data_IF_741359599750
#
_entry.id   IF_741359599750
#
_cell.length_a   1.000
_cell.length_b   1.000
_cell.length_c   1.000
_cell.angle_alpha   90.00
_cell.angle_beta   90.00
_cell.angle_gamma   90.00
#
_symmetry.space_group_name_H-M   'P 1'
#
loop_
_entity.id
_entity.type
_entity.pdbx_description
1 polymer ?
#
# COMPACT_ATOMS: atom_id res chain seq x y z
N UNK A 1 33.21 -16.59 13.09
CA UNK A 1 33.31 -16.72 11.71
C UNK A 1 32.45 -17.65 11.46
N UNK A 2 31.02 -17.95 11.04
CA UNK A 2 30.74 -18.31 10.21
C UNK A 2 30.00 -17.95 8.65
N UNK A 3 30.57 -18.71 7.87
CA UNK A 3 30.17 -18.04 6.42
C UNK A 3 28.83 -18.54 6.04
N UNK A 4 27.79 -17.96 6.47
CA UNK A 4 26.50 -18.02 5.76
C UNK A 4 26.49 -18.25 4.56
N UNK A 5 27.06 -19.16 3.77
CA UNK A 5 26.91 -18.90 2.14
C UNK A 5 25.04 -19.97 1.97
N UNK A 6 24.12 -19.68 2.22
CA UNK A 6 22.83 -20.18 1.19
C UNK A 6 23.19 -19.99 -0.45
N UNK A 7 23.77 -21.08 -0.81
CA UNK A 7 23.63 -21.18 -2.25
C UNK A 7 22.71 -19.85 -3.01
N UNK A 8 22.50 -19.15 -3.96
CA UNK A 8 21.75 -18.73 -4.51
C UNK A 8 20.33 -19.51 -4.98
N UNK A 9 19.86 -19.41 -5.14
CA UNK A 9 18.52 -20.08 -5.77
C UNK A 9 18.21 -19.65 -7.22
N UNK A 10 18.46 -20.60 -8.30
CA UNK A 10 18.47 -20.00 -9.65
C UNK A 10 17.16 -21.29 -10.36
N UNK A 11 16.56 -20.57 -11.07
CA UNK A 11 15.77 -20.80 -12.01
C UNK A 11 16.09 -20.58 -13.19
N UNK A 12 15.70 -21.67 -14.79
CA UNK A 12 15.82 -21.39 -16.18
C UNK A 12 14.67 -20.97 -16.32
N UNK A 13 14.15 -20.16 -17.06
CA UNK A 13 12.37 -19.93 -17.50
C UNK A 13 12.24 -20.25 -19.04
N UNK A 14 11.62 -21.03 -19.76
CA UNK A 14 11.26 -20.54 -21.00
C UNK A 14 10.33 -19.55 -21.01
N UNK A 15 10.42 -18.44 -21.92
CA UNK A 15 9.79 -16.96 -22.11
C UNK A 15 8.82 -17.41 -23.55
N UNK A 16 7.46 -17.62 -23.18
CA UNK A 16 6.59 -18.01 -24.46
C UNK A 16 6.64 -17.00 -25.67
N UNK A 17 6.57 -15.79 -24.98
CA UNK A 17 6.13 -14.45 -25.20
C UNK A 17 6.20 -12.94 -24.68
N UNK A 18 7.34 -12.75 -24.97
CA UNK A 18 7.97 -11.48 -25.34
C UNK A 18 6.55 -10.26 -24.70
N UNK A 19 7.28 -9.31 -23.60
CA UNK A 19 6.59 -8.54 -23.06
C UNK A 19 7.09 -8.29 -20.98
N UNK A 20 6.42 -7.16 -20.21
CA UNK A 20 7.01 -7.05 -18.79
C UNK A 20 7.04 -8.15 -18.42
N UNK A 21 7.76 -8.40 -17.43
CA UNK A 21 8.01 -9.80 -16.61
C UNK A 21 7.37 -9.41 -15.25
N UNK A 22 6.83 -10.63 -14.35
CA UNK A 22 6.09 -10.67 -13.21
C UNK A 22 7.40 -12.20 -12.48
N UNK A 23 7.98 -11.76 -11.67
CA UNK A 23 8.01 -12.91 -10.65
C UNK A 23 6.83 -13.14 -9.51
N UNK A 24 6.42 -13.92 -9.30
CA UNK A 24 5.85 -14.78 -7.88
C UNK A 24 6.94 -15.21 -7.27
N UNK A 25 6.78 -15.24 -6.34
CA UNK A 25 7.98 -16.06 -5.23
C UNK A 25 7.45 -16.76 -3.81
N UNK A 26 7.34 -17.78 -3.65
CA UNK A 26 7.08 -17.97 -2.60
C UNK A 26 7.85 -18.34 -1.27
N UNK A 27 8.44 -17.75 -0.33
CA UNK A 27 9.51 -17.86 0.55
C UNK A 27 9.59 -17.10 1.59
N UNK A 28 10.71 -17.32 2.40
CA UNK A 28 10.62 -16.76 3.76
C UNK A 28 11.80 -16.74 4.40
N UNK A 29 12.33 -15.93 5.23
CA UNK A 29 13.38 -15.46 6.52
C UNK A 29 13.23 -16.00 7.51
N UNK A 30 13.43 -17.53 7.27
CA UNK A 30 13.71 -17.96 8.96
C UNK A 30 14.48 -17.43 10.08
N UNK A 31 13.81 -16.86 11.54
CA UNK A 31 14.32 -16.44 12.45
C UNK A 31 14.14 -14.53 12.32
N UNK A 32 14.03 -14.55 11.35
CA UNK A 32 13.65 -13.05 11.30
C UNK A 32 11.33 -12.59 11.47
N UNK A 33 11.37 -11.52 12.00
CA UNK A 33 9.68 -11.28 12.09
C UNK A 33 10.13 -9.93 12.19
N UNK A 34 9.16 -9.21 11.66
CA UNK A 34 9.03 -7.14 11.25
C UNK A 34 8.87 -7.10 12.55
N UNK A 35 8.25 -7.54 13.85
CA UNK A 35 8.42 -7.22 15.43
C UNK A 35 9.35 -7.45 15.62
N UNK A 36 10.27 -7.80 15.68
CA UNK A 36 11.41 -7.94 16.15
C UNK A 36 12.86 -6.66 16.01
N UNK A 37 12.92 -6.36 16.86
CA UNK A 37 14.17 -5.27 16.69
C UNK A 37 15.66 -5.81 16.36
N UNK A 38 16.32 -6.02 15.44
CA UNK A 38 17.49 -6.50 14.43
C UNK A 38 17.43 -7.38 14.01
N UNK A 39 15.99 -8.17 13.93
CA UNK A 39 15.49 -9.43 13.33
C UNK A 39 14.37 -9.41 12.17
N UNK A 40 14.13 -8.28 11.74
CA UNK A 40 12.89 -7.88 10.78
C UNK A 40 12.40 -8.25 10.08
N UNK A 41 13.78 -8.56 8.58
CA UNK A 41 13.35 -9.20 7.95
C UNK A 41 14.85 -9.74 7.49
N UNK A 42 14.67 -10.48 5.77
CA UNK A 42 15.77 -10.60 5.27
C UNK A 42 15.88 -10.07 3.54
N UNK A 43 16.89 -9.59 3.37
CA UNK A 43 17.16 -8.89 1.80
C UNK A 43 17.54 -10.02 0.99
N UNK A 44 16.65 -10.24 -0.18
CA UNK A 44 17.42 -10.99 -1.26
C UNK A 44 17.69 -9.95 -2.63
N UNK A 45 18.71 -10.32 -3.20
CA UNK A 45 18.91 -9.44 -5.22
C UNK A 45 18.23 -10.39 -5.98
N UNK A 46 17.43 -9.81 -6.44
CA UNK A 46 16.85 -10.25 -7.81
C UNK A 46 17.87 -10.15 -9.06
N UNK A 47 18.13 -11.41 -9.57
CA UNK A 47 18.55 -10.55 -11.07
C UNK A 47 18.43 -11.79 -11.91
N UNK A 48 18.10 -10.92 -13.42
CA UNK A 48 17.56 -12.12 -14.61
C UNK A 48 19.16 -11.84 -15.76
N UNK A 49 19.50 -13.14 -15.81
CA UNK A 49 20.96 -13.45 -16.75
C UNK A 49 22.47 -12.39 -16.23
N UNK A 50 21.83 -12.82 -14.68
CA UNK A 50 23.24 -12.40 -13.85
C UNK A 50 23.10 -10.47 -14.01
N UNK A 51 22.14 -9.63 -14.44
CA UNK A 51 22.13 -8.50 -14.06
C UNK A 51 20.75 -7.96 -13.14
N UNK A 52 21.60 -7.48 -12.21
CA UNK A 52 20.98 -6.97 -10.71
C UNK A 52 19.46 -6.50 -11.45
N UNK A 53 18.35 -6.52 -10.48
CA UNK A 53 16.54 -5.77 -10.98
C UNK A 53 16.25 -5.25 -10.83
N UNK A 54 16.09 -5.63 -8.98
CA UNK A 54 15.87 -5.48 -7.65
C UNK A 54 16.12 -5.99 -6.49
N UNK A 55 16.03 -5.40 -5.33
CA UNK A 55 16.13 -5.85 -4.16
C UNK A 55 14.70 -5.89 -3.58
N UNK A 56 14.67 -7.63 -3.33
CA UNK A 56 13.30 -7.76 -2.19
C UNK A 56 14.48 -8.01 -0.59
N UNK A 57 12.71 -7.12 0.02
CA UNK A 57 13.00 -6.99 1.44
C UNK A 57 11.74 -8.40 1.86
N UNK A 58 12.01 -9.34 2.55
CA UNK A 58 11.35 -10.57 3.28
C UNK A 58 10.83 -9.74 4.22
N UNK A 59 9.58 -9.36 4.13
CA UNK A 59 9.17 -8.36 6.07
C UNK A 59 8.10 -9.31 6.09
N UNK A 60 7.74 -10.44 5.89
CA UNK A 60 6.99 -11.22 6.65
C UNK A 60 7.46 -12.33 7.31
N UNK A 61 8.86 -12.25 6.84
CA UNK A 61 9.63 -12.98 7.98
C UNK A 61 9.97 -14.53 7.92
N UNK A 62 9.89 -15.31 9.07
CA UNK A 62 9.81 -16.66 9.15
C UNK A 62 8.13 -17.19 8.21
N UNK A 63 7.44 -15.97 8.51
CA UNK A 63 6.18 -16.69 7.30
C UNK A 63 6.61 -17.51 5.59
N UNK A 64 6.13 -18.37 5.37
CA UNK A 64 5.89 -18.45 3.82
C UNK A 64 4.70 -18.01 3.14
N UNK A 65 5.62 -16.92 2.26
CA UNK A 65 4.64 -15.57 1.91
C UNK A 65 5.38 -15.61 0.36
N UNK A 66 4.08 -15.11 -0.37
CA UNK A 66 3.95 -14.52 -2.03
C UNK A 66 4.88 -12.94 -1.60
N UNK A 67 6.12 -12.80 -2.58
CA UNK A 67 6.64 -11.85 -3.05
C UNK A 67 6.09 -11.62 -4.26
N UNK A 68 6.05 -10.50 -4.84
CA UNK A 68 5.88 -9.99 -6.18
C UNK A 68 7.00 -8.84 -6.79
N UNK A 69 7.58 -9.15 -7.68
CA UNK A 69 8.70 -8.41 -8.45
C UNK A 69 8.69 -8.05 -9.93
N UNK A 70 8.67 -7.18 -10.39
CA UNK A 70 8.37 -6.79 -11.96
C UNK A 70 10.57 -7.18 -12.54
N UNK A 71 10.06 -7.77 -13.44
CA UNK A 71 11.36 -7.97 -13.92
C UNK A 71 11.67 -7.06 -14.91
N UNK A 72 10.60 -6.71 -15.36
CA UNK A 72 10.89 -5.61 -16.58
C UNK A 72 10.99 -6.41 -18.04
N UNK A 73 10.77 -5.74 -18.80
CA UNK A 73 10.76 -6.73 -20.34
C UNK A 73 11.64 -7.69 -20.45
N UNK A 74 11.18 -8.78 -21.09
CA UNK A 74 11.74 -10.53 -20.69
C UNK A 74 11.46 -10.24 -22.65
N UNK A 75 12.73 -11.01 -23.73
CA UNK A 75 12.07 -11.06 -24.68
C UNK A 75 12.17 -12.49 -24.76
N UNK A 76 11.36 -13.14 -25.57
CA UNK A 76 11.18 -14.64 -26.00
C UNK A 76 12.32 -15.39 -25.99
N UNK A 77 12.54 -16.93 -25.27
CA UNK A 77 13.79 -17.12 -25.07
C UNK A 77 13.76 -18.11 -23.97
N UNK A 78 15.22 -18.50 -23.48
CA UNK A 78 15.79 -19.22 -22.33
C UNK A 78 16.15 -17.60 -21.55
N UNK A 79 15.55 -17.66 -19.96
CA UNK A 79 16.22 -16.86 -19.32
C UNK A 79 16.67 -17.19 -17.42
N UNK A 80 17.48 -16.92 -17.11
CA UNK A 80 17.98 -17.08 -15.82
C UNK A 80 17.50 -16.35 -15.31
N UNK A 81 16.73 -17.00 -13.90
CA UNK A 81 16.28 -15.99 -13.19
C UNK A 81 17.24 -16.31 -11.28
N UNK A 82 17.93 -15.12 -10.56
CA UNK A 82 19.32 -15.90 -9.46
C UNK A 82 18.19 -14.72 -8.28
N UNK A 83 17.85 -15.68 -6.92
CA UNK A 83 17.44 -14.96 -5.62
C UNK A 83 18.85 -14.77 -4.59
N UNK A 84 19.76 -13.56 -4.45
CA UNK A 84 20.78 -13.86 -3.46
C UNK A 84 20.61 -13.36 -2.16
N UNK A 85 20.89 -14.03 -1.43
CA UNK A 85 20.42 -13.65 -0.07
C UNK A 85 21.27 -12.35 -0.16
N UNK A 86 21.29 -11.15 1.00
CA UNK A 86 22.88 -9.92 1.07
C UNK A 86 22.14 -10.35 2.71
N UNK A 87 23.54 -10.52 3.01
CA UNK A 87 23.20 -10.38 4.80
C UNK A 87 23.87 -8.75 4.95
N UNK A 88 24.74 -8.20 3.70
CA UNK A 88 25.04 -6.69 4.34
C UNK A 88 24.27 -5.51 4.23
N UNK A 89 22.77 -6.00 3.27
CA UNK A 89 21.34 -4.95 3.56
C UNK A 89 20.85 -5.51 4.65
N UNK A 90 20.22 -6.73 5.35
CA UNK A 90 20.20 -7.21 6.44
C UNK A 90 20.23 -7.04 7.56
N UNK A 91 19.36 -6.79 8.48
CA UNK A 91 19.24 -6.75 9.92
C UNK A 91 20.41 -7.73 10.62
N UNK A 92 20.90 -7.84 11.76
CA UNK A 92 21.97 -8.74 11.78
C UNK A 92 21.48 -10.08 12.57
N UNK A 93 20.21 -10.19 12.72
CA UNK A 93 19.57 -11.39 13.09
C UNK A 93 18.91 -12.08 11.81
N UNK A 94 19.11 -11.80 10.72
CA UNK A 94 18.90 -12.59 9.70
C UNK A 94 20.30 -13.22 9.13
N UNK A 95 19.56 -14.51 8.77
CA UNK A 95 20.83 -15.54 8.35
C UNK A 95 20.72 -16.00 6.92
N UNK A 96 19.34 -15.96 6.81
CA UNK A 96 19.01 -16.90 5.29
C UNK A 96 17.83 -16.36 4.55
N UNK A 97 18.04 -16.59 3.69
CA UNK A 97 16.27 -17.07 2.47
C UNK A 97 16.24 -18.04 2.17
N UNK A 98 14.88 -18.66 2.17
CA UNK A 98 14.39 -19.77 1.90
C UNK A 98 13.62 -19.60 0.36
N UNK A 99 13.90 -19.95 -0.74
CA UNK A 99 13.06 -19.96 -1.75
C UNK A 99 12.00 -21.07 -2.01
N UNK A 100 10.92 -21.26 -1.78
CA UNK A 100 9.76 -22.79 -2.02
C UNK A 100 9.62 -22.82 -3.53
N UNK A 101 9.25 -21.42 -4.01
CA UNK A 101 8.29 -22.21 -5.29
C UNK A 101 8.63 -20.78 -5.98
N UNK A 102 8.49 -20.38 -7.30
CA UNK A 102 8.94 -19.19 -8.20
C UNK A 102 8.27 -19.36 -9.30
N UNK A 103 7.08 -18.43 -9.87
CA UNK A 103 6.72 -18.38 -11.08
C UNK A 103 6.70 -17.38 -11.85
N UNK A 104 7.70 -17.24 -13.31
CA UNK A 104 7.59 -15.80 -14.05
C UNK A 104 6.50 -16.52 -15.19
N UNK A 105 5.89 -15.08 -14.98
CA UNK A 105 4.67 -14.52 -16.41
C UNK A 105 4.84 -13.61 -17.09
N UNK A 106 4.60 -13.24 -18.03
CA UNK A 106 5.19 -11.85 -18.55
C UNK A 106 3.53 -11.41 -19.46
N UNK A 107 3.45 -10.00 -19.40
CA UNK A 107 2.06 -9.20 -19.94
C UNK A 107 2.68 -8.64 -21.23
N UNK A 108 2.36 -9.10 -22.30
CA UNK A 108 2.27 -8.63 -23.27
C UNK A 108 1.77 -7.69 -24.09
N UNK A 109 2.24 -7.35 -24.94
CA UNK A 109 2.12 -6.10 -25.48
C UNK A 109 0.61 -5.47 -25.94
N UNK A 110 -0.20 -6.79 -26.01
CA UNK A 110 -1.78 -6.63 -26.49
C UNK A 110 -2.30 -7.19 -25.16
N UNK A 111 -1.77 -7.32 -24.25
CA UNK A 111 -2.77 -7.16 -22.85
C UNK A 111 -3.00 -5.63 -22.45
N UNK A 112 -4.28 -5.64 -21.96
CA UNK A 112 -4.69 -4.15 -21.63
C UNK A 112 -3.65 -3.81 -20.44
N UNK A 113 -3.08 -4.10 -19.31
CA UNK A 113 -2.59 -3.99 -18.27
C UNK A 113 -0.90 -4.08 -19.09
N UNK A 114 -0.57 -3.87 -19.94
CA UNK A 114 0.89 -3.56 -20.75
C UNK A 114 1.69 -2.66 -20.20
N UNK A 115 0.61 -1.28 -20.55
CA UNK A 115 1.26 0.04 -20.53
C UNK A 115 1.12 0.25 -18.82
N UNK A 116 0.71 -0.64 -18.26
CA UNK A 116 0.51 -0.27 -16.33
C UNK A 116 2.00 -0.43 -16.00
N UNK A 117 2.31 -2.01 -16.55
CA UNK A 117 3.64 -2.80 -16.54
C UNK A 117 4.73 -1.65 -16.97
N UNK A 118 4.55 -1.36 -18.39
CA UNK A 118 5.78 -0.86 -18.79
C UNK A 118 6.40 0.55 -18.12
N UNK A 119 5.31 1.25 -18.11
CA UNK A 119 5.48 2.27 -17.00
C UNK A 119 6.05 2.47 -15.89
N UNK A 120 5.79 1.24 -14.83
CA UNK A 120 5.76 1.12 -13.99
C UNK A 120 6.93 1.59 -12.77
N UNK A 121 7.79 2.45 -11.87
CA UNK A 121 8.26 3.02 -11.32
C UNK A 121 9.64 2.01 -10.86
N UNK A 122 10.60 2.49 -11.19
CA UNK A 122 11.69 1.75 -10.23
C UNK A 122 12.40 2.52 -9.09
N UNK A 123 11.61 1.81 -7.51
CA UNK A 123 12.08 2.53 -6.87
C UNK A 123 13.05 2.50 -5.65
N UNK A 124 14.61 3.54 -5.61
CA UNK A 124 14.99 3.37 -4.69
C UNK A 124 14.64 3.89 -3.46
N UNK A 125 14.50 2.47 -2.31
CA UNK A 125 14.00 2.98 -1.18
C UNK A 125 15.05 3.43 -0.41
N UNK A 126 14.50 3.69 1.02
CA UNK A 126 15.43 4.72 1.88
C UNK A 126 16.59 3.63 2.45
N UNK A 127 17.69 4.13 2.91
CA UNK A 127 18.63 3.22 3.86
C UNK A 127 17.73 2.06 4.67
N UNK A 128 16.94 2.52 5.42
CA UNK A 128 16.57 1.70 6.67
C UNK A 128 15.28 0.95 5.97
N UNK A 129 15.20 0.94 4.47
CA UNK A 129 14.25 -0.38 4.29
C UNK A 129 14.13 -1.84 4.38
N UNK A 130 14.75 -2.69 5.15
CA UNK A 130 15.16 -3.76 5.50
C UNK A 130 14.33 -3.88 7.10
N UNK A 131 14.39 -2.50 7.52
CA UNK A 131 13.64 -2.29 8.80
C UNK A 131 12.28 -1.27 9.08
N UNK A 132 11.85 -0.76 7.99
CA UNK A 132 11.41 0.46 8.44
C UNK A 132 11.02 0.73 7.03
N UNK A 133 9.43 1.46 6.58
CA UNK A 133 9.62 2.21 5.52
C UNK A 133 9.37 1.29 3.90
N UNK A 134 9.51 0.45 4.14
CA UNK A 134 9.69 -0.99 3.17
C UNK A 134 8.31 -0.67 1.90
N UNK A 135 8.48 -0.64 0.57
CA UNK A 135 7.35 -0.23 -0.20
C UNK A 135 7.29 -1.55 -0.23
N UNK A 136 5.61 -2.16 0.08
CA UNK A 136 4.70 -2.99 0.24
C UNK A 136 4.15 -3.24 -1.34
N UNK A 137 3.60 -2.32 -2.01
CA UNK A 137 2.61 -2.50 -2.77
C UNK A 137 2.94 -0.96 -4.03
N UNK A 138 2.86 -1.30 -5.25
CA UNK A 138 2.31 -0.08 -5.92
C UNK A 138 1.03 -0.13 -6.28
N UNK A 139 0.12 0.71 -6.27
CA UNK A 139 -1.09 0.49 -6.57
C UNK A 139 -1.35 1.26 -8.16
N UNK A 140 -1.54 1.44 -8.80
CA UNK A 140 -1.94 1.42 -9.94
C UNK A 140 -3.20 2.11 -10.49
N UNK A 141 -3.62 3.01 -10.84
CA UNK A 141 -5.00 4.17 -11.89
C UNK A 141 -4.87 3.71 -13.37
N UNK A 142 -5.82 3.60 -14.12
CA UNK A 142 -5.81 4.07 -15.43
C UNK A 142 -7.12 5.01 -15.60
N UNK A 143 -6.84 5.96 -16.12
CA UNK A 143 -8.38 7.12 -16.67
C UNK A 143 -7.91 7.21 -18.18
N UNK A 144 -9.13 7.37 -19.08
CA UNK A 144 -9.52 7.91 -19.95
C UNK A 144 -9.18 9.57 -20.18
N UNK A 145 -8.34 10.30 -20.67
CA UNK A 145 -8.31 11.53 -20.95
C UNK A 145 -8.25 12.22 -22.10
N UNK A 146 -9.48 12.14 -23.13
CA UNK A 146 -9.25 12.43 -24.88
C UNK A 146 -8.78 11.23 -25.11
N UNK A 147 -8.10 11.48 -26.41
CA UNK A 147 -6.94 10.32 -26.44
C UNK A 147 -6.00 9.52 -25.97
N UNK A 148 -5.32 9.76 -24.99
CA UNK A 148 -4.45 9.84 -24.38
C UNK A 148 -5.21 8.90 -22.89
N UNK A 149 -4.36 8.00 -22.34
CA UNK A 149 -4.53 7.16 -20.87
C UNK A 149 -4.03 7.81 -20.18
N UNK A 150 -4.31 8.66 -18.91
CA UNK A 150 -4.10 8.97 -17.81
C UNK A 150 -3.66 7.67 -16.87
N UNK A 151 -2.21 7.11 -16.57
CA UNK A 151 -1.56 6.06 -15.80
C UNK A 151 -1.39 6.87 -14.56
N UNK A 152 -1.71 6.31 -13.24
CA UNK A 152 -1.21 6.93 -12.26
C UNK A 152 -0.84 6.10 -11.42
N UNK A 153 0.03 6.35 -10.36
CA UNK A 153 0.85 5.44 -9.71
C UNK A 153 1.00 6.01 -8.18
N UNK A 154 0.51 4.93 -6.84
CA UNK A 154 0.78 5.45 -5.91
C UNK A 154 1.55 4.26 -5.06
N UNK A 155 2.78 4.31 -4.18
CA UNK A 155 3.15 3.30 -2.67
C UNK A 155 2.76 2.96 -1.69
N UNK A 156 2.55 2.01 -1.33
CA UNK A 156 1.97 1.69 0.15
C UNK A 156 3.14 1.19 0.87
N UNK A 157 4.03 1.91 1.79
CA UNK A 157 4.81 1.67 2.49
C UNK A 157 4.21 1.45 4.26
N UNK A 158 5.12 0.14 4.38
CA UNK A 158 4.77 -0.34 6.03
C UNK A 158 4.69 0.21 7.11
N UNK A 159 5.23 2.09 6.81
CA UNK A 159 4.68 2.85 7.56
C UNK A 159 5.00 4.25 7.74
N UNK A 160 4.38 4.95 7.98
CA UNK A 160 4.63 6.33 7.46
C UNK A 160 5.20 7.59 9.22
N UNK A 161 6.37 7.62 8.74
CA UNK A 161 7.27 8.57 9.21
C UNK A 161 6.64 9.89 9.44
N UNK A 162 5.50 10.40 10.67
CA UNK A 162 4.66 11.26 10.15
C UNK A 162 4.98 12.14 11.90
N UNK A 163 4.33 13.43 12.17
CA UNK A 163 3.74 14.13 13.27
C UNK A 163 2.53 13.02 13.35
N UNK A 164 1.80 12.65 12.61
CA UNK A 164 0.25 12.20 12.89
C UNK A 164 0.68 10.43 13.90
N UNK A 165 0.13 10.42 14.63
CA UNK A 165 -1.16 9.33 15.44
C UNK A 165 -1.38 8.76 14.83
N UNK A 166 -0.68 7.33 14.55
CA UNK A 166 -1.82 6.14 14.54
C UNK A 166 -3.63 6.50 14.32
N UNK A 167 -3.87 6.96 15.34
CA UNK A 167 -5.05 7.57 15.36
C UNK A 167 -5.95 8.83 14.91
N UNK A 168 -4.90 9.31 13.98
CA UNK A 168 -5.38 10.53 13.64
C UNK A 168 -5.45 9.93 12.14
N UNK A 169 -4.44 8.81 11.92
CA UNK A 169 -4.65 8.54 10.54
C UNK A 169 -6.09 7.68 10.46
N UNK A 170 -5.94 6.69 11.03
CA UNK A 170 -7.76 5.43 11.39
C UNK A 170 -8.51 6.85 11.38
N UNK A 171 -8.23 7.89 11.71
CA UNK A 171 -9.85 8.89 11.72
C UNK A 171 -9.67 9.90 10.66
N UNK A 172 -8.80 10.06 9.87
CA UNK A 172 -9.15 10.65 8.41
C UNK A 172 -8.54 10.19 7.10
N UNK A 173 -7.94 9.22 7.11
CA UNK A 173 -7.46 7.98 6.59
C UNK A 173 -8.35 6.75 6.28
N UNK A 174 -8.42 6.32 7.51
CA UNK A 174 -9.21 4.89 7.53
C UNK A 174 -8.35 3.79 7.25
N UNK A 175 -6.74 4.16 7.60
CA UNK A 175 -5.57 2.89 7.15
C UNK A 175 -5.02 3.80 8.17
N UNK A 176 -4.06 2.96 8.64
CA UNK A 176 -2.75 2.85 9.75
C UNK A 176 -1.97 3.25 9.08
N UNK A 177 -1.52 2.91 7.38
CA UNK A 177 -0.50 2.46 6.50
C UNK A 177 -0.82 3.58 5.36
N UNK A 178 0.75 3.94 5.29
CA UNK A 178 1.18 5.32 4.34
C UNK A 178 0.68 4.68 2.94
N UNK A 179 -0.21 5.44 2.47
CA UNK A 179 -0.27 5.27 0.65
C UNK A 179 0.13 7.11 0.14
N UNK A 180 0.81 6.90 -0.95
CA UNK A 180 1.62 8.40 -1.37
C UNK A 180 1.47 7.92 -3.19
N UNK A 181 0.92 9.00 -3.72
CA UNK A 181 0.84 8.89 -4.88
C UNK A 181 2.28 9.72 -5.17
N UNK A 182 3.20 9.02 -6.51
CA UNK A 182 4.58 9.02 -6.75
C UNK A 182 4.72 9.79 -7.77
N UNK A 183 3.72 9.44 -8.98
CA UNK A 183 3.99 9.57 -10.33
C UNK A 183 3.26 9.20 -10.69
N UNK A 184 2.52 10.14 -12.00
CA UNK A 184 1.61 9.99 -13.38
C UNK A 184 2.29 10.21 -14.41
N UNK A 185 1.56 9.41 -15.42
CA UNK A 185 1.99 10.08 -17.04
C UNK A 185 0.77 9.84 -17.85
N UNK A 186 0.93 10.32 -18.94
CA UNK A 186 -0.01 10.55 -19.61
C UNK A 186 0.47 9.94 -21.16
N UNK A 187 -0.15 8.99 -22.00
CA UNK A 187 0.69 7.92 -22.89
C UNK A 187 -1.04 7.83 -23.65
N UNK A 188 0.02 7.89 -25.33
CA UNK A 188 -0.51 7.40 -26.54
C UNK A 188 -0.58 5.70 -26.43
N UNK A 189 -2.09 5.34 -26.27
CA UNK A 189 -2.36 3.93 -26.03
C UNK A 189 -1.69 3.23 -27.71
N UNK A 190 -1.99 4.32 -28.83
CA UNK A 190 -1.42 3.26 -30.20
C UNK A 190 0.01 3.74 -30.56
N UNK A 191 0.47 4.42 -29.74
CA UNK A 191 1.77 5.15 -30.26
C UNK A 191 2.82 4.64 -28.80
N UNK A 192 2.63 4.75 -27.78
CA UNK A 192 3.35 4.36 -26.68
C UNK A 192 3.99 6.04 -26.44
N UNK A 193 3.77 7.27 -27.11
CA UNK A 193 4.22 8.37 -26.82
C UNK A 193 3.71 9.06 -25.88
N UNK A 194 4.89 9.49 -24.70
CA UNK A 194 4.38 9.87 -23.63
C UNK A 194 4.19 11.56 -23.41
N UNK A 195 3.54 12.79 -23.67
CA UNK A 195 3.42 14.05 -24.25
C UNK A 195 3.60 14.57 -22.65
N UNK A 196 3.52 13.67 -21.42
CA UNK A 196 3.86 14.57 -20.06
C UNK A 196 3.72 13.37 -19.14
N UNK A 197 4.46 13.87 -18.04
CA UNK A 197 4.96 12.52 -17.07
C UNK A 197 5.16 13.88 -15.86
N UNK A 198 5.04 14.07 -14.83
CA UNK A 198 4.85 14.40 -13.33
C UNK A 198 5.36 13.84 -12.15
N UNK A 199 5.74 13.81 -11.17
CA UNK A 199 6.12 13.23 -9.93
C UNK A 199 6.41 14.21 -9.13
N UNK A 200 5.59 13.27 -7.51
CA UNK A 200 5.10 14.12 -6.22
C UNK A 200 6.70 14.37 -5.56
N UNK A 201 7.28 15.38 -5.86
CA UNK A 201 8.21 15.80 -4.91
C UNK A 201 8.35 15.96 -3.41
N UNK A 202 9.55 16.27 -2.63
CA UNK A 202 9.80 16.79 -1.52
C UNK A 202 8.51 18.26 -1.40
N UNK A 203 7.53 18.79 -0.14
CA UNK A 203 6.82 19.44 0.03
C UNK A 203 5.26 19.34 -0.68
N UNK A 204 5.37 18.06 -1.39
CA UNK A 204 4.01 18.34 -2.28
C UNK A 204 4.42 19.11 -3.29
N UNK A 205 5.13 19.31 -3.89
CA UNK A 205 5.35 20.06 -5.33
C UNK A 205 4.97 18.87 -6.33
N UNK A 206 4.74 19.60 -7.67
CA UNK A 206 4.97 18.96 -8.67
C UNK A 206 5.61 18.96 -10.01
N UNK A 207 6.73 18.26 -10.01
CA UNK A 207 7.86 18.07 -10.66
C UNK A 207 7.95 17.20 -12.08
N UNK A 208 8.22 17.68 -13.69
CA UNK A 208 8.50 17.02 -14.41
C UNK A 208 9.18 15.86 -14.52
N UNK A 209 8.53 14.87 -15.10
CA UNK A 209 9.63 13.23 -15.14
C UNK A 209 10.38 13.78 -15.54
N UNK A 210 11.86 13.52 -15.47
CA UNK A 210 12.92 13.48 -16.36
C UNK A 210 12.93 12.24 -16.66
N UNK A 211 14.16 11.98 -18.04
CA UNK A 211 14.33 11.31 -19.05
C UNK A 211 15.40 9.74 -18.57
N UNK A 212 15.48 9.73 -16.75
CA UNK A 212 16.59 8.45 -16.30
C UNK A 212 15.47 7.73 -16.27
N UNK A 213 16.07 6.31 -16.46
CA UNK A 213 15.21 4.98 -16.88
C UNK A 213 16.50 4.22 -16.74
N UNK A 214 15.66 2.79 -15.70
CA UNK A 214 16.29 1.53 -16.10
C UNK A 214 15.59 0.89 -16.42
N UNK A 215 16.12 0.00 -17.84
CA UNK A 215 15.66 -1.16 -18.31
C UNK A 215 14.15 -0.16 -18.88
N UNK A 216 14.17 1.20 -18.97
CA UNK A 216 12.88 1.44 -19.62
C UNK A 216 11.96 2.03 -18.78
N UNK A 217 12.23 1.68 -17.25
CA UNK A 217 11.38 2.29 -16.59
C UNK A 217 12.20 3.19 -15.70
N UNK A 218 10.84 4.34 -15.70
CA UNK A 218 10.74 5.70 -14.53
C UNK A 218 11.66 5.39 -13.51
N UNK A 219 12.72 6.23 -13.10
CA UNK A 219 13.11 5.88 -11.89
C UNK A 219 13.13 6.57 -10.90
N UNK A 220 12.49 6.28 -9.74
CA UNK A 220 12.52 7.52 -8.56
C UNK A 220 13.05 7.42 -7.39
N UNK A 221 13.34 8.11 -6.30
CA UNK A 221 13.76 7.65 -5.02
C UNK A 221 13.48 8.35 -4.19
N UNK A 222 13.14 7.65 -2.91
CA UNK A 222 12.51 7.98 -1.74
C UNK A 222 13.73 9.18 -1.37
N UNK A 223 13.26 10.01 -0.70
CA UNK A 223 13.90 11.10 -0.71
C UNK A 223 13.86 11.93 1.20
N UNK A 224 12.60 12.00 1.46
CA UNK A 224 12.06 12.35 2.93
C UNK A 224 11.52 11.19 3.74
N UNK A 225 12.07 11.57 5.06
CA UNK A 225 11.68 10.12 5.68
C UNK A 225 9.93 9.66 6.02
N UNK A 226 8.56 10.81 5.85
CA UNK A 226 7.78 10.57 4.51
C UNK A 226 7.36 10.26 3.88
N UNK A 227 8.30 9.42 3.10
CA UNK A 227 8.32 9.24 1.98
C UNK A 227 8.23 9.20 0.78
N UNK A 228 8.64 10.62 0.72
CA UNK A 228 8.14 11.19 -0.83
C UNK A 228 9.13 11.59 -1.34
N UNK A 229 9.41 11.48 -2.96
CA UNK A 229 10.08 11.12 -3.59
C UNK A 229 10.59 11.56 -4.50
N UNK A 230 12.30 11.56 -4.83
CA UNK A 230 12.61 12.92 -5.75
C UNK A 230 12.89 11.89 -7.09
N UNK A 231 13.87 12.72 -8.17
CA UNK A 231 14.23 12.19 -9.32
C UNK A 231 16.02 12.42 -9.27
N UNK A 232 16.52 12.37 -7.81
CA UNK A 232 17.64 12.15 -7.40
C UNK A 232 18.27 11.32 -6.69
N UNK A 233 19.66 10.65 -6.57
CA UNK A 233 19.99 9.90 -5.53
C UNK A 233 19.89 8.29 -5.55
N UNK A 234 20.43 7.92 -5.67
CA UNK A 234 20.42 5.77 -5.57
C UNK A 234 20.50 5.85 -3.88
N UNK A 235 19.76 4.52 -3.41
CA UNK A 235 19.99 3.53 -2.57
C UNK A 235 20.53 1.80 -3.30
N UNK A 236 21.29 1.20 -2.02
CA UNK A 236 21.34 0.10 -2.29
C UNK A 236 19.98 -0.97 -2.76
N UNK A 237 19.10 -0.24 -1.86
CA UNK A 237 17.53 -1.06 -2.01
C UNK A 237 16.73 -0.29 -3.60
N UNK A 238 16.98 -1.26 -4.76
CA UNK A 238 16.39 -1.01 -5.40
C UNK A 238 14.68 -1.69 -5.90
N UNK A 239 13.54 -1.04 -5.25
CA UNK A 239 12.41 -1.66 -5.36
C UNK A 239 12.19 -1.82 -6.74
N UNK A 240 11.56 -2.95 -7.04
CA UNK A 240 10.56 -3.03 -8.33
C UNK A 240 9.14 -3.66 -8.10
N UNK A 241 8.44 -2.65 -8.00
CA UNK A 241 6.93 -3.46 -7.88
C UNK A 241 6.15 -3.32 -8.67
N UNK A 242 5.53 -4.58 -8.81
CA UNK A 242 4.28 -4.86 -10.03
C UNK A 242 3.32 -3.89 -10.01
N UNK A 243 2.80 -3.37 -10.72
CA UNK A 243 1.36 -2.96 -10.50
C UNK A 243 -0.01 -3.81 -10.03
N UNK A 244 -0.55 -3.37 -9.14
CA UNK A 244 -1.49 -3.86 -8.52
C UNK A 244 -2.78 -3.00 -8.84
N UNK A 245 -3.75 -3.57 -9.56
CA UNK A 245 -4.69 -3.02 -10.07
C UNK A 245 -6.42 -2.80 -8.96
N UNK A 246 -5.81 -2.30 -7.85
CA UNK A 246 -6.59 -2.84 -7.10
C UNK A 246 -7.44 -1.15 -6.67
N UNK A 247 -7.14 -0.09 -7.53
CA UNK A 247 -8.46 1.08 -7.31
C UNK A 247 -8.86 1.48 -8.44
N UNK A 248 -10.05 1.33 -8.10
CA UNK A 248 -11.48 1.66 -9.06
C UNK A 248 -11.81 2.60 -7.93
N UNK A 249 -11.58 4.08 -8.21
CA UNK A 249 -12.36 5.48 -7.58
C UNK A 249 -13.78 5.96 -7.77
N UNK A 250 -14.66 4.71 -8.38
CA UNK A 250 -15.97 4.43 -8.64
C UNK A 250 -16.22 4.03 -7.70
N UNK A 251 -16.04 3.13 -7.18
CA UNK A 251 -16.28 1.68 -6.02
C UNK A 251 -15.71 2.09 -4.58
N UNK A 252 -14.48 3.22 -4.34
CA UNK A 252 -14.17 3.20 -2.90
C UNK A 252 -13.08 4.37 -2.76
N UNK A 253 -12.74 4.22 -1.67
CA UNK A 253 -12.06 5.16 -1.02
C UNK A 253 -10.42 4.15 -1.83
N UNK A 254 -9.11 5.19 -2.28
CA UNK A 254 -7.79 4.71 -2.54
C UNK A 254 -7.76 3.05 -1.08
N UNK A 255 -7.86 3.59 0.33
CA UNK A 255 -7.67 2.89 1.19
C UNK A 255 -8.25 1.94 1.19
N UNK A 256 -9.25 1.29 0.36
CA UNK A 256 -9.83 0.03 0.09
C UNK A 256 -9.01 -0.48 -0.73
N UNK A 257 -8.16 -0.55 -1.34
CA UNK A 257 -7.24 -1.36 -2.15
C UNK A 257 -6.43 -2.54 -1.27
N UNK A 258 -6.27 -1.63 0.18
CA UNK A 258 -5.85 -2.66 0.79
C UNK A 258 -6.29 -3.79 1.70
N UNK A 259 -7.68 -3.96 1.25
CA UNK A 259 -8.69 -4.93 1.63
C UNK A 259 -8.20 -5.94 1.33
N UNK A 260 -7.69 -6.22 -0.01
CA UNK A 260 -7.37 -7.52 -0.93
C UNK A 260 -6.15 -7.86 -0.09
N UNK A 261 -4.90 -7.31 0.49
CA UNK A 261 -3.68 -7.26 1.17
C UNK A 261 -3.69 -7.24 2.68
N UNK A 262 -4.43 -7.74 3.32
CA UNK A 262 -4.71 -8.18 4.57
C UNK A 262 -3.52 -7.70 5.34
N UNK A 263 -2.71 -8.67 5.22
CA UNK A 263 -1.38 -8.79 5.97
C UNK A 263 -0.62 -7.39 5.62
N UNK A 264 -0.73 -6.33 4.90
CA UNK A 264 -0.06 -4.91 5.04
C UNK A 264 -0.63 -4.34 6.50
N UNK A 265 -1.81 -4.41 6.62
CA UNK A 265 -2.15 -3.80 8.32
C UNK A 265 -1.74 -4.53 9.39
N UNK A 266 -1.72 -5.96 9.38
CA UNK A 266 -0.58 -6.69 10.33
C UNK A 266 1.09 -6.36 10.41
N UNK A 267 1.50 -6.40 9.12
CA UNK A 267 3.23 -5.66 9.34
C UNK A 267 2.97 -4.26 10.06
N UNK A 268 2.27 -3.45 9.31
CA UNK A 268 2.08 -1.74 10.18
C UNK A 268 1.87 -1.86 11.39
N UNK A 269 0.97 -2.53 11.90
CA UNK A 269 0.89 -2.90 13.61
C UNK A 269 2.11 -3.33 14.41
N UNK A 270 2.95 -4.57 13.64
CA UNK A 270 4.26 -5.30 13.87
C UNK A 270 5.14 -4.04 14.06
N UNK A 271 5.30 -3.36 13.10
CA UNK A 271 6.01 -2.16 13.18
C UNK A 271 5.80 -1.14 14.58
N UNK A 272 4.51 -0.67 14.16
CA UNK A 272 4.30 0.31 15.22
C UNK A 272 4.78 -0.06 16.38
N UNK A 273 4.39 -1.47 16.80
CA UNK A 273 4.46 -1.83 18.15
C UNK A 273 5.74 -1.88 18.41
N UNK A 274 7.00 -2.25 17.27
CA UNK A 274 8.14 -2.12 17.92
C UNK A 274 8.98 -1.12 17.91
N UNK A 275 8.35 0.19 17.31
CA UNK A 275 8.91 1.29 17.15
C UNK A 275 8.41 2.24 18.47
N UNK A 276 7.21 2.04 18.67
CA UNK A 276 6.55 2.67 19.89
C UNK A 276 7.25 2.15 21.61
N UNK A 277 8.12 3.51 21.77
CA UNK A 277 8.20 3.67 23.23
C UNK A 277 7.17 4.07 24.05
N UNK A 278 6.69 3.02 24.42
CA UNK A 278 5.38 3.12 25.37
C UNK A 278 3.80 3.76 25.26
N UNK A 279 2.97 3.08 24.55
CA UNK A 279 1.75 3.37 24.35
C UNK A 279 0.95 2.19 24.33
N UNK A 280 0.39 2.06 25.57
CA UNK A 280 0.19 0.74 26.24
C UNK A 280 -1.61 0.41 25.10
N UNK A 281 -1.78 -0.56 24.48
CA UNK A 281 -2.44 -1.73 23.96
C UNK A 281 -3.93 -1.39 23.13
N UNK A 282 -3.97 0.25 22.91
CA UNK A 282 -5.29 0.34 22.64
C UNK A 282 -5.38 0.36 21.07
N UNK A 283 -4.60 0.85 20.08
CA UNK A 283 -4.98 0.68 18.36
C UNK A 283 -4.20 -0.59 17.66
N UNK A 284 -5.18 -1.51 18.05
CA UNK A 284 -5.04 -2.74 17.54
C UNK A 284 -6.16 -2.53 16.68
N UNK A 285 -5.74 -2.40 14.69
CA UNK A 285 -6.84 -2.31 13.87
C UNK A 285 -8.02 -3.00 13.82
N UNK A 286 -7.96 -4.24 14.69
CA UNK A 286 -8.82 -5.15 14.65
C UNK A 286 -10.46 -4.32 15.71
N UNK A 287 -9.90 -3.32 16.42
CA UNK A 287 -11.10 -2.82 17.23
C UNK A 287 -11.77 -1.52 16.14
N UNK A 288 -11.61 -1.44 15.19
CA UNK A 288 -12.16 -0.70 14.97
C UNK A 288 -13.60 -1.03 13.55
N UNK A 289 -14.39 -0.23 13.50
CA UNK A 289 -15.16 0.04 12.26
C UNK A 289 -14.79 0.78 11.42
N UNK A 290 -14.65 0.23 9.87
CA UNK A 290 -13.94 0.94 8.91
C UNK A 290 -15.17 1.32 8.45
N UNK A 291 -15.37 2.75 8.00
CA UNK A 291 -16.96 2.73 6.95
C UNK A 291 -16.10 3.85 5.78
N UNK A 292 -16.95 3.03 4.94
CA UNK A 292 -16.19 3.67 3.46
C UNK A 292 -17.42 4.50 3.26
N UNK A 293 -17.57 5.85 2.20
CA UNK A 293 -18.70 6.34 1.94
C UNK A 293 -18.24 7.55 1.46
N UNK A 294 -18.94 7.62 -0.14
CA UNK A 294 -19.08 8.98 -0.88
C UNK A 294 -20.01 10.50 -0.20
N UNK A 295 -19.18 11.67 -0.29
CA UNK A 295 -19.25 12.58 0.23
C UNK A 295 -19.26 13.64 -0.24
N UNK A 296 -20.71 14.57 -0.70
CA UNK A 296 -20.22 15.52 -1.38
C UNK A 296 -20.49 16.99 -0.19
N UNK A 297 -19.58 17.85 0.13
CA UNK A 297 -19.44 18.91 0.86
C UNK A 297 -19.25 19.71 0.37
N UNK A 298 -20.33 20.99 1.05
CA UNK A 298 -19.67 22.58 0.97
C UNK A 298 -18.74 22.48 1.67
N UNK A 299 -17.76 23.75 1.06
CA UNK A 299 -16.25 24.58 1.17
C UNK A 299 -16.39 24.60 3.20
N UNK A 300 -15.27 23.87 3.43
CA UNK A 300 -15.22 24.09 5.02
C UNK A 300 -16.03 23.11 5.88
N UNK A 301 -16.69 21.83 5.48
CA UNK A 301 -17.97 21.02 6.50
C UNK A 301 -16.70 20.05 6.82
N UNK A 302 -17.08 20.29 7.90
CA UNK A 302 -16.52 18.85 8.86
C UNK A 302 -17.03 18.20 9.25
N UNK A 303 -17.13 17.00 8.70
CA UNK A 303 -17.95 15.89 9.37
C UNK A 303 -16.81 14.43 9.64
N UNK A 304 -17.85 13.42 10.78
CA UNK A 304 -17.07 12.37 11.53
C UNK A 304 -18.13 11.51 11.43
N UNK A 305 -17.96 10.08 11.00
CA UNK A 305 -18.82 9.40 11.42
C UNK A 305 -19.03 8.32 12.89
N UNK A 306 -20.14 7.99 13.02
CA UNK A 306 -20.32 7.41 14.75
C UNK A 306 -20.70 6.43 14.23
N UNK A 307 -20.49 5.43 14.77
CA UNK A 307 -21.44 4.31 15.45
C UNK A 307 -22.09 4.45 16.40
N UNK A 308 -23.52 3.49 16.77
CA UNK A 308 -24.25 3.46 17.98
C UNK A 308 -23.82 1.95 18.08
N UNK A 309 -23.63 1.93 19.48
CA UNK A 309 -23.58 -0.05 20.45
C UNK A 309 -25.07 -0.19 20.93
N UNK A 310 -25.34 -1.36 20.51
CA UNK A 310 -27.11 -1.25 21.45
C UNK A 310 -27.13 -1.26 22.86
N UNK A 311 -26.43 -1.13 23.77
CA UNK A 311 -25.99 -0.58 25.13
C UNK A 311 -26.37 1.11 24.97
N UNK A 312 -26.80 1.82 24.10
CA UNK A 312 -26.49 3.27 23.60
C UNK A 312 -25.57 3.84 23.76
N UNK A 313 -24.50 3.50 23.60
CA UNK A 313 -22.80 4.57 23.55
C UNK A 313 -23.12 4.61 22.21
N UNK A 314 -22.79 5.70 21.91
CA UNK A 314 -22.07 6.68 20.42
C UNK A 314 -20.88 6.65 20.42
N UNK A 315 -19.82 6.32 19.75
CA UNK A 315 -18.28 6.62 18.94
C UNK A 315 -18.38 7.11 17.84
N UNK A 316 -17.16 8.13 17.97
CA UNK A 316 -16.79 8.46 16.65
C UNK A 316 -16.13 8.79 16.21
N UNK A 317 -15.57 8.69 14.56
CA UNK A 317 -14.48 8.79 14.10
C UNK A 317 -12.95 9.29 14.48
N UNK A 318 -13.58 10.56 14.85
CA UNK A 318 -12.88 11.76 15.46
C UNK A 318 -12.68 11.89 16.84
N UNK A 319 -13.19 11.38 17.45
CA UNK A 319 -12.70 10.96 19.27
C UNK A 319 -13.30 12.43 19.41
N UNK A 320 -14.49 13.01 19.12
CA UNK A 320 -15.25 14.75 19.45
C UNK A 320 -13.84 15.25 19.20
N UNK A 321 -12.77 15.03 18.24
CA UNK A 321 -11.58 16.28 18.41
C UNK A 321 -12.13 17.38 16.72
N UNK A 322 -12.49 18.01 16.28
CA UNK A 322 -12.62 18.32 15.41
C UNK A 322 -11.58 18.55 14.08
N UNK A 323 -10.40 18.33 14.93
CA UNK A 323 -9.03 18.78 14.21
C UNK A 323 -8.83 17.20 13.49
N UNK A 324 -9.66 16.00 13.93
CA UNK A 324 -9.55 14.67 13.10
C UNK A 324 -10.71 14.68 12.22
N UNK A 325 -11.54 15.82 11.84
CA UNK A 325 -12.49 15.58 10.92
C UNK A 325 -12.15 14.96 9.87
N UNK A 326 -12.72 14.57 8.59
CA UNK A 326 -12.55 14.64 7.37
C UNK A 326 -13.50 16.13 6.90
N UNK A 327 -12.81 16.19 5.49
CA UNK A 327 -13.45 17.45 5.06
C UNK A 327 -13.38 17.57 3.30
N UNK A 328 -13.12 16.32 2.93
CA UNK A 328 -13.05 15.86 1.35
C UNK A 328 -14.17 15.80 0.84
N UNK A 329 -14.71 16.01 -0.54
CA UNK A 329 -15.68 15.51 -1.49
C UNK A 329 -14.95 14.37 -1.67
N UNK A 330 -16.12 13.57 -2.29
CA UNK A 330 -15.09 12.21 -3.05
C UNK A 330 -15.61 11.21 -1.98
N UNK A 331 -15.20 10.15 -2.51
CA UNK A 331 -15.05 9.05 -1.66
C UNK A 331 -13.64 8.87 -0.89
N UNK A 332 -14.59 8.19 0.57
CA UNK A 332 -13.72 8.65 1.91
C UNK A 332 -14.12 7.08 2.78
N UNK A 333 -12.83 7.06 2.86
CA UNK A 333 -12.37 5.68 4.17
C UNK A 333 -12.39 6.79 5.90
N UNK A 334 -12.95 6.39 6.76
CA UNK A 334 -12.51 6.49 8.52
C UNK A 334 -12.97 5.27 9.23
N UNK A 335 -12.12 5.11 10.43
CA UNK A 335 -12.45 3.94 11.30
C UNK A 335 -12.95 5.09 12.56
N UNK A 336 -13.67 3.91 13.18
CA UNK A 336 -14.44 4.36 14.28
C UNK A 336 -14.11 3.47 15.48
N UNK A 337 -13.35 4.11 16.86
CA UNK A 337 -13.01 3.20 17.58
C UNK A 337 -14.08 1.46 18.01
N UNK A 338 -13.93 1.16 18.34
CA UNK A 338 -14.59 -0.01 19.05
C UNK A 338 -14.23 -0.19 20.54
N UNK A 339 -14.87 -0.62 21.36
CA UNK A 339 -14.23 -1.82 23.29
C UNK A 339 -13.65 -2.75 22.01
N UNK A 340 -12.87 -3.38 22.50
CA UNK A 340 -11.98 -5.07 22.01
C UNK A 340 -13.21 -5.87 22.60
N UNK A 341 -13.43 -6.38 21.45
CA UNK A 341 -13.76 -7.79 20.98
C UNK A 341 -15.38 -7.45 20.64
N UNK A 342 -15.71 -6.13 20.05
CA UNK A 342 -16.95 -5.79 19.85
C UNK A 342 -17.28 -6.50 18.27
N UNK A 343 -18.68 -6.98 18.50
CA UNK A 343 -19.26 -7.98 17.21
C UNK A 343 -19.75 -6.82 16.33
N UNK A 344 -20.44 -7.38 15.19
CA UNK A 344 -21.72 -6.76 14.31
C UNK A 344 -22.58 -6.96 15.34
N UNK A 345 -23.03 -8.01 16.03
CA UNK A 345 -24.24 -8.11 16.47
C UNK A 345 -24.68 -7.04 17.75
N UNK A 346 -23.23 -6.33 18.48
CA UNK A 346 -23.60 -4.85 19.31
C UNK A 346 -23.57 -4.04 18.51
N UNK A 347 -23.96 -3.65 17.11
CA UNK A 347 -23.68 -2.34 16.85
C UNK A 347 -25.46 -2.03 16.16
N UNK A 348 -25.38 -1.19 16.90
CA UNK A 348 -27.04 -0.31 16.62
C UNK A 348 -27.30 0.49 15.55
N UNK A 349 -26.45 1.41 14.88
CA UNK A 349 -26.66 2.23 13.87
C UNK A 349 -25.05 3.13 13.55
N UNK A 350 -24.97 3.59 12.21
CA UNK A 350 -24.01 4.11 12.02
C UNK A 350 -24.80 5.27 11.51
N UNK A 351 -24.15 6.44 11.47
CA UNK A 351 -24.97 7.87 11.43
C UNK A 351 -23.54 9.14 10.95
N UNK A 352 -23.46 10.12 10.47
CA UNK A 352 -22.82 11.10 10.54
C UNK A 352 -23.37 12.58 10.70
N UNK A 353 -22.18 13.32 11.50
CA UNK A 353 -22.29 14.37 12.25
C UNK A 353 -21.36 15.17 11.79
N UNK A 354 -22.13 16.29 11.80
CA UNK A 354 -21.11 17.67 11.01
C UNK A 354 -20.58 18.28 12.40
N UNK A 355 -19.22 18.80 12.02
CA UNK A 355 -18.63 19.49 13.35
C UNK A 355 -18.06 20.47 13.19
N UNK A 356 -18.87 21.47 11.98
CA UNK A 356 -18.66 22.89 11.87
C UNK A 356 -20.07 23.60 12.18
N UNK A 357 -19.97 25.24 11.84
CA UNK A 357 -21.33 25.47 11.78
C UNK A 357 -22.09 26.04 10.93
N UNK A 358 -21.57 25.03 9.66
CA UNK A 358 -22.30 25.36 8.76
C UNK A 358 -24.06 24.63 8.36
N UNK A 359 -24.53 24.95 7.57
CA UNK A 359 -26.18 24.94 7.67
C UNK A 359 -26.56 24.45 6.03
N UNK A 360 -25.14 24.86 5.25
CA UNK A 360 -25.53 24.44 3.72
C UNK A 360 -25.56 22.60 3.67
N UNK A 361 -26.38 22.13 3.36
CA UNK A 361 -27.25 20.70 3.02
C UNK A 361 -24.96 19.84 2.32
N UNK A 362 -24.96 18.58 3.24
CA UNK A 362 -24.21 17.81 2.49
C UNK A 362 -24.90 16.44 2.42
N UNK A 363 -24.19 15.93 1.21
CA UNK A 363 -24.86 14.41 0.83
C UNK A 363 -23.83 13.16 1.33
N UNK A 364 -23.92 12.36 2.13
CA UNK A 364 -23.76 11.06 1.82
C UNK A 364 -24.08 9.47 1.26
N UNK A 365 -23.41 9.26 0.28
CA UNK A 365 -23.98 8.10 0.06
C UNK A 365 -23.10 7.17 -0.48
N UNK A 366 -23.16 5.57 -0.72
CA UNK A 366 -22.25 4.53 -1.19
C UNK A 366 -21.91 4.06 0.42
N UNK A 367 -22.88 4.18 1.39
CA UNK A 367 -21.68 3.67 2.77
C UNK A 367 -21.49 2.05 2.59
N UNK A 368 -20.10 1.66 2.89
CA UNK A 368 -19.85 -0.01 3.09
C UNK A 368 -19.13 0.26 4.24
N UNK A 369 -19.57 -0.81 5.32
CA UNK A 369 -18.64 -1.10 6.14
C UNK A 369 -18.42 -2.11 6.80
N UNK A 370 -17.01 -2.74 7.45
CA UNK A 370 -16.66 -4.10 7.95
C UNK A 370 -15.92 -3.60 9.56
N UNK A 371 -15.69 -5.05 9.77
CA UNK A 371 -14.93 -5.18 10.82
C UNK A 371 -13.80 -6.00 10.16
N UNK A 372 -12.47 -6.35 10.73
CA UNK A 372 -11.68 -6.88 10.56
C UNK A 372 -11.89 -8.44 11.31
N UNK A 373 -11.28 -8.98 11.06
CA UNK A 373 -11.33 -10.64 11.58
C UNK A 373 -9.78 -11.24 12.51
N UNK A 374 -9.41 -11.93 12.92
CA UNK A 374 -8.32 -12.52 13.87
C UNK A 374 -7.11 -12.07 12.70
N UNK A 375 -7.30 -12.36 11.41
CA UNK A 375 -6.36 -12.60 10.19
C UNK A 375 -6.35 -11.19 9.32
N UNK A 376 -6.89 -9.80 9.92
CA UNK A 376 -7.07 -8.88 9.24
C UNK A 376 -7.93 -8.63 7.86
N UNK A 377 -8.67 -9.45 7.67
CA UNK A 377 -9.38 -10.14 6.79
C UNK A 377 -10.45 -9.40 7.04
N UNK A 378 -11.01 -7.75 5.95
CA UNK A 378 -12.63 -7.27 6.26
C UNK A 378 -13.77 -8.12 5.69
N UNK A 379 -14.50 -8.44 7.09
CA UNK A 379 -16.00 -8.80 7.21
C UNK A 379 -17.00 -7.75 7.18
N UNK A 380 -17.56 -7.77 5.88
CA UNK A 380 -18.69 -6.93 5.31
C UNK A 380 -19.67 -7.08 6.38
N UNK A 381 -20.28 -5.85 6.29
CA UNK A 381 -21.75 -5.20 7.06
C UNK A 381 -22.54 -4.66 6.84
N UNK A 382 -23.71 -5.33 6.35
CA UNK A 382 -25.00 -4.50 6.10
C UNK A 382 -25.56 -3.89 7.06
N UNK A 383 -26.44 -2.60 6.29
CA UNK A 383 -27.55 -1.96 6.95
C UNK A 383 -28.66 -2.64 7.78
N UNK A 384 -29.14 -3.96 6.93
CA UNK A 384 -29.85 -4.77 7.08
C UNK A 384 -29.39 -5.81 8.94
N UNK A 385 -28.06 -6.12 8.76
CA UNK A 385 -27.08 -6.70 9.84
C UNK A 385 -26.97 -5.67 10.97
N UNK A 386 -26.84 -4.33 11.04
CA UNK A 386 -26.84 -3.45 11.95
C UNK A 386 -28.58 -3.09 12.03
N UNK A 387 -29.25 -3.22 13.10
CA UNK A 387 -30.67 -3.30 13.20
C UNK A 387 -30.45 -1.62 13.35
N UNK A 388 -30.40 -0.47 12.21
CA UNK A 388 -30.61 0.98 12.48
C UNK A 388 -30.68 2.16 11.31
N UNK A 389 -30.42 3.07 11.51
CA UNK A 389 -30.89 4.02 10.98
C UNK A 389 -29.22 4.73 10.21
N UNK A 390 -29.68 5.19 8.57
CA UNK A 390 -28.72 6.45 8.39
C UNK A 390 -29.32 7.54 8.90
N UNK A 391 -28.21 8.07 9.94
CA UNK A 391 -28.78 9.88 10.44
C UNK A 391 -27.57 11.17 9.61
N UNK A 392 -28.54 11.60 8.98
CA UNK A 392 -27.40 12.92 8.54
C UNK A 392 -26.83 12.78 7.20
N UNK A 393 -27.79 11.92 6.65
CA UNK A 393 -27.88 11.81 4.99
C UNK A 393 -29.05 12.71 4.67
N UNK A 394 -28.41 13.86 3.70
CA UNK A 394 -29.43 14.03 3.04
C UNK A 394 -29.01 14.25 1.64
#
# INVERSE_FOLDING_TARGET
>A
MKVLQTKPFTMTQTIATAGEGGLRLLARAPGCDWSRRGAESAVASIAVDGVPTAELVLYRGEELAEYFIALGNLERGTVQISVTFRPELSPAGAREVQVHDATVTTVPSPHPDYLLWRYAPRLYGRPDSATSDTPLLLLARVRPEGALLRLAYAVVWSDQDTDRTMLQRLAQDGTPVDIDWVYELYVDPRTGRVPKAVVQGAGQTTDPLLSRTIAGHPVLATSTRNNMVSLKGTSPFLFALPPVWAYDETRGARECALDAFPWALALTEKEQRREASYVPNTLDPRNFLYVDFKATLPPGTLLAAQATLRNRQTLSSDYNDPRLTLFRSGWNRTAIPLPPGTTAQQLAGVGFVRRDKNTTPYRVEGVKMHLLDSQYRPQPLTLSTITGTLSGAS
#
